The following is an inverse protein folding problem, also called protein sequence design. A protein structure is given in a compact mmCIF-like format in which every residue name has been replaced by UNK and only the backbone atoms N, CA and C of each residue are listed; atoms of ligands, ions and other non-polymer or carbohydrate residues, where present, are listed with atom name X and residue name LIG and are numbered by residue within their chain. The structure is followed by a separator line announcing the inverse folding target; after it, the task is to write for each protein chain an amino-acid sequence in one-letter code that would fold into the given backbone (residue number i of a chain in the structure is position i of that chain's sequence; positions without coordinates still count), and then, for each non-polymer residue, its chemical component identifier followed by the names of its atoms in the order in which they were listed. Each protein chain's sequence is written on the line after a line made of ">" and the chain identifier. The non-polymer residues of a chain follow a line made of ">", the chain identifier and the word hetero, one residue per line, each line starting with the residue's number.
data_IF_366877311339
#
_entry.id   IF_366877311339
#
_cell.length_a   1.000
_cell.length_b   1.000
_cell.length_c   1.000
_cell.angle_alpha   90.00
_cell.angle_beta   90.00
_cell.angle_gamma   90.00
#
_symmetry.space_group_name_H-M   'P 1'
#
loop_
_entity.id
_entity.type
_entity.pdbx_description
1 polymer ?
#
# COMPACT_ATOMS: atom_id res chain seq x y z
N UNK A 1 -9.05 -3.79 -16.30
CA UNK A 1 -8.90 -2.19 -16.27
C UNK A 1 -9.46 -2.07 -15.23
N UNK A 2 -10.44 -1.17 -14.47
CA UNK A 2 -10.72 -0.55 -13.47
C UNK A 2 -9.84 -1.49 -11.91
N UNK A 3 -9.11 -2.43 -11.88
CA UNK A 3 -9.12 -2.97 -10.82
C UNK A 3 -7.86 -2.71 -10.72
N UNK A 4 -7.11 -2.71 -11.45
CA UNK A 4 -5.64 -2.49 -11.56
C UNK A 4 -5.13 -0.77 -11.26
N UNK A 5 -6.13 0.19 -12.11
CA UNK A 5 -6.00 1.40 -12.23
C UNK A 5 -6.25 1.65 -10.63
N UNK A 6 -7.57 1.57 -10.05
CA UNK A 6 -7.43 1.15 -8.38
C UNK A 6 -6.72 1.22 -7.39
N UNK A 7 -5.80 0.08 -7.82
CA UNK A 7 -4.87 -0.19 -7.30
C UNK A 7 -3.69 0.33 -7.12
N UNK A 8 -3.01 1.20 -8.26
CA UNK A 8 -2.16 2.07 -8.60
C UNK A 8 -2.11 3.36 -7.81
N UNK A 9 -3.55 3.89 -7.95
CA UNK A 9 -3.91 5.30 -7.30
C UNK A 9 -4.66 5.51 -6.44
N UNK A 10 -4.94 4.25 -5.96
CA UNK A 10 -5.81 4.36 -4.48
C UNK A 10 -7.31 4.54 -4.88
N UNK A 11 -7.85 5.26 -3.57
CA UNK A 11 -9.65 5.51 -4.36
C UNK A 11 -9.77 6.61 -4.88
N UNK A 12 -8.52 7.81 -5.30
CA UNK A 12 -8.24 8.92 -5.99
C UNK A 12 -8.06 8.40 -7.55
N UNK A 13 -7.56 7.16 -7.26
CA UNK A 13 -7.15 6.82 -9.01
C UNK A 13 -8.37 6.29 -9.49
N UNK A 14 -9.74 6.05 -9.12
CA UNK A 14 -10.82 5.60 -9.65
C UNK A 14 -10.95 7.25 -10.89
N UNK A 15 -10.80 8.06 -10.69
CA UNK A 15 -10.92 9.26 -11.17
C UNK A 15 -10.01 9.61 -12.67
N UNK A 16 -8.73 9.56 -12.19
CA UNK A 16 -8.09 9.02 -13.88
C UNK A 16 -8.38 8.18 -14.46
N UNK A 17 -8.46 6.90 -13.85
CA UNK A 17 -8.50 5.73 -14.89
C UNK A 17 -10.27 6.15 -15.63
N UNK A 18 -11.07 6.88 -15.38
CA UNK A 18 -12.36 6.83 -15.82
C UNK A 18 -12.04 8.06 -16.52
N UNK A 19 -11.28 9.35 -16.32
CA UNK A 19 -11.29 10.10 -17.17
C UNK A 19 -10.26 9.65 -18.70
N UNK A 20 -9.57 9.10 -18.81
CA UNK A 20 -8.84 8.32 -19.47
C UNK A 20 -9.79 7.13 -20.16
N UNK A 21 -10.40 6.69 -19.66
CA UNK A 21 -11.26 5.89 -20.44
C UNK A 21 -12.50 6.75 -21.17
N UNK A 22 -13.01 8.09 -21.00
CA UNK A 22 -14.33 8.23 -21.25
C UNK A 22 -13.50 9.44 -22.46
N UNK A 23 -11.84 9.42 -22.21
CA UNK A 23 -11.63 10.11 -23.59
C UNK A 23 -11.27 9.44 -24.35
N UNK A 24 -11.06 8.17 -24.35
CA UNK A 24 -10.62 6.87 -25.48
C UNK A 24 -12.56 6.49 -25.47
N UNK A 25 -13.45 6.88 -24.48
CA UNK A 25 -14.78 6.33 -25.53
C UNK A 25 -15.13 7.39 -26.34
N UNK A 26 -14.37 8.90 -25.99
CA UNK A 26 -15.45 10.08 -27.11
C UNK A 26 -14.47 10.13 -28.48
N UNK A 27 -13.85 9.42 -28.35
CA UNK A 27 -13.14 9.25 -30.15
C UNK A 27 -13.30 7.53 -30.63
N UNK A 28 -13.74 8.00 -32.11
CA UNK A 28 -14.18 6.88 -32.71
C UNK A 28 -13.13 5.97 -32.48
N UNK A 29 -13.19 4.85 -31.82
CA UNK A 29 -12.12 4.01 -32.11
C UNK A 29 -12.76 2.47 -32.16
N UNK A 30 -12.48 1.72 -32.97
CA UNK A 30 -13.08 0.49 -33.73
C UNK A 30 -12.96 -0.25 -32.13
N UNK A 31 -14.05 -1.16 -32.10
CA UNK A 31 -13.72 -2.21 -30.68
C UNK A 31 -12.58 -3.04 -30.66
N UNK A 32 -11.75 -3.10 -32.19
CA UNK A 32 -10.46 -3.74 -31.85
C UNK A 32 -8.99 -2.87 -31.54
N UNK A 33 -9.50 -1.70 -31.96
CA UNK A 33 -8.75 -0.07 -31.72
C UNK A 33 -8.51 -0.12 -30.05
N UNK A 34 -9.70 -0.15 -29.39
CA UNK A 34 -10.18 -0.11 -28.12
C UNK A 34 -9.34 -0.98 -27.33
N UNK A 35 -9.64 -2.43 -27.60
CA UNK A 35 -9.26 -3.23 -26.98
C UNK A 35 -7.85 -3.65 -27.18
N UNK A 36 -6.94 -3.52 -27.96
CA UNK A 36 -5.62 -3.16 -28.10
C UNK A 36 -5.03 -2.13 -27.06
N UNK A 37 -5.48 -0.82 -27.51
CA UNK A 37 -5.57 0.03 -26.48
C UNK A 37 -5.66 -0.35 -25.18
N UNK A 38 -6.37 -0.52 -24.03
CA UNK A 38 -6.41 -1.38 -23.27
C UNK A 38 -5.71 -1.93 -22.87
N UNK A 39 -4.84 -3.10 -23.63
CA UNK A 39 -3.75 -4.18 -23.59
C UNK A 39 -2.30 -3.53 -22.84
N UNK A 40 -2.13 -2.82 -23.73
CA UNK A 40 -1.39 -1.73 -24.20
C UNK A 40 -0.64 -1.22 -22.91
N UNK A 41 -2.00 -0.63 -22.53
CA UNK A 41 -2.14 0.46 -21.39
C UNK A 41 -1.88 -0.45 -19.67
N UNK A 42 -2.76 -1.27 -19.80
CA UNK A 42 -2.74 -2.58 -19.13
C UNK A 42 -0.98 -2.87 -19.05
N UNK A 43 -0.03 -3.51 -20.18
CA UNK A 43 1.11 -4.04 -19.81
C UNK A 43 2.21 -2.82 -19.41
N UNK A 44 1.51 -1.42 -19.40
CA UNK A 44 2.24 -0.12 -18.99
C UNK A 44 2.28 -0.22 -17.76
N UNK A 45 0.99 -0.13 -17.07
CA UNK A 45 0.67 -0.17 -15.91
C UNK A 45 1.32 -1.18 -15.18
N UNK A 46 1.26 -2.25 -15.79
CA UNK A 46 1.83 -3.66 -14.86
C UNK A 46 3.44 -3.36 -14.44
N UNK A 47 3.73 -2.75 -15.95
CA UNK A 47 5.33 -2.30 -15.81
C UNK A 47 5.59 -1.32 -14.72
N UNK A 48 4.94 -0.47 -14.83
CA UNK A 48 5.29 0.83 -13.61
C UNK A 48 4.89 0.43 -12.45
N UNK A 49 4.06 -1.04 -12.01
CA UNK A 49 3.91 -0.95 -10.85
C UNK A 49 5.36 -2.36 -10.50
N UNK A 50 5.37 -2.87 -11.13
CA UNK A 50 6.75 -3.64 -11.06
C UNK A 50 8.45 -2.68 -10.50
N UNK A 51 7.93 -1.90 -11.50
CA UNK A 51 9.28 -0.61 -11.79
C UNK A 51 9.73 -0.46 -9.90
N UNK A 52 8.20 0.35 -9.74
CA UNK A 52 7.93 0.89 -8.11
C UNK A 52 8.11 -0.49 -7.18
N UNK A 53 7.97 -1.43 -7.45
CA UNK A 53 8.08 -2.35 -6.33
C UNK A 53 9.63 -3.13 -6.37
N UNK A 54 10.31 -2.79 -7.75
CA UNK A 54 11.42 -2.66 -7.54
C UNK A 54 11.98 -2.04 -6.46
N UNK A 55 12.27 -0.63 -7.19
CA UNK A 55 13.15 0.56 -6.79
C UNK A 55 12.51 0.22 -4.79
N UNK A 56 11.60 0.03 -4.52
CA UNK A 56 11.21 0.13 -3.12
C UNK A 56 11.90 -1.12 -2.40
N UNK A 57 12.41 -2.42 -3.20
CA UNK A 57 12.93 -3.66 -2.65
C UNK A 57 14.29 -2.57 -2.80
N UNK A 58 14.98 -1.97 -3.65
CA UNK A 58 16.59 -1.74 -3.77
C UNK A 58 16.61 -0.60 -2.14
N UNK A 59 15.97 0.32 -2.11
CA UNK A 59 15.60 1.17 -0.70
C UNK A 59 15.84 -0.11 0.15
N UNK A 60 14.98 -0.55 0.74
CA UNK A 60 14.94 -1.52 1.79
C UNK A 60 16.63 -2.51 1.94
N UNK A 61 16.94 -2.68 0.53
CA UNK A 61 18.21 -3.48 0.46
C UNK A 61 19.29 -2.85 0.82
N UNK A 62 19.13 -1.10 0.47
CA UNK A 62 20.15 -0.10 0.93
C UNK A 62 20.44 0.04 2.28
N UNK A 63 19.03 0.21 2.82
CA UNK A 63 18.78 0.60 4.51
C UNK A 63 19.44 -0.25 5.03
N UNK A 64 18.96 -2.12 4.71
CA UNK A 64 19.77 -2.88 5.51
C UNK A 64 21.66 -3.64 4.95
N UNK A 65 21.64 -2.96 4.43
CA UNK A 65 23.42 -2.87 3.96
C UNK A 65 23.99 -1.71 4.25
N UNK A 66 23.55 -0.27 4.80
CA UNK A 66 23.72 0.54 5.44
C UNK A 66 24.39 0.44 6.48
N UNK A 67 25.49 1.12 7.22
CA UNK A 67 26.22 1.25 8.48
C UNK A 67 25.44 1.72 9.55
N UNK A 68 24.24 2.33 9.41
CA UNK A 68 23.14 2.75 10.05
C UNK A 68 22.22 1.80 10.84
N UNK A 69 22.46 1.81 12.31
CA UNK A 69 21.92 0.68 13.00
C UNK A 69 20.11 1.28 12.61
N UNK A 70 19.73 2.27 13.01
CA UNK A 70 18.32 3.04 13.08
C UNK A 70 17.58 2.46 11.90
N UNK A 71 18.58 2.33 10.59
CA UNK A 71 17.89 2.28 9.20
C UNK A 71 17.98 0.58 8.79
N UNK A 72 18.34 -0.15 9.56
CA UNK A 72 18.80 -1.92 9.50
C UNK A 72 17.35 -2.23 10.90
N UNK A 73 16.91 -1.35 11.40
CA UNK A 73 15.95 -1.70 13.03
C UNK A 73 14.46 -0.37 12.37
N UNK A 74 14.22 0.40 11.77
CA UNK A 74 13.14 1.11 11.69
C UNK A 74 12.28 0.55 11.66
N UNK A 75 12.04 -0.41 10.84
CA UNK A 75 10.80 -1.40 10.53
C UNK A 75 10.41 -1.94 11.51
N UNK A 76 11.26 -2.83 12.44
CA UNK A 76 10.78 -3.84 13.74
C UNK A 76 10.67 -2.40 14.54
N UNK A 77 11.10 -1.17 14.92
CA UNK A 77 10.94 -0.79 15.56
C UNK A 77 9.89 -0.10 15.19
N UNK A 78 9.39 -0.13 14.52
CA UNK A 78 7.63 1.14 14.31
C UNK A 78 6.75 -0.20 14.26
N UNK A 79 6.79 -1.30 14.45
CA UNK A 79 6.17 -2.56 14.43
C UNK A 79 5.50 -2.56 16.05
N UNK A 80 7.10 -2.70 16.90
CA UNK A 80 6.95 -2.86 18.45
C UNK A 80 6.17 -1.65 18.93
N UNK A 81 6.19 -0.79 18.50
CA UNK A 81 5.89 0.73 19.16
C UNK A 81 4.15 0.87 18.58
N UNK A 82 4.06 0.24 17.58
CA UNK A 82 2.27 0.58 16.90
C UNK A 82 2.00 -0.53 17.97
N UNK A 83 2.54 -2.01 18.22
CA UNK A 83 1.57 -3.06 19.03
C UNK A 83 1.73 -2.96 20.76
N UNK A 84 2.93 -2.11 20.68
CA UNK A 84 2.67 -1.65 22.33
C UNK A 84 1.66 -0.32 22.76
N UNK A 85 1.40 0.55 21.51
CA UNK A 85 0.41 1.72 21.47
C UNK A 85 -1.03 0.83 21.94
N UNK A 86 -1.35 -0.24 20.92
CA UNK A 86 -2.55 -0.99 20.88
C UNK A 86 -2.79 -1.59 22.43
N UNK A 87 -1.80 -1.87 23.13
CA UNK A 87 -1.76 -2.66 24.28
C UNK A 87 -2.40 -1.30 25.29
N UNK A 88 -1.30 -0.38 25.50
CA UNK A 88 -1.61 0.82 26.01
C UNK A 88 -2.70 1.19 25.88
N UNK A 89 -3.83 1.19 24.75
CA UNK A 89 -5.36 1.35 24.36
C UNK A 89 -6.25 0.20 25.05
N UNK A 90 -5.58 -0.48 25.24
CA UNK A 90 -6.51 -1.94 25.98
C UNK A 90 -6.76 -1.25 27.48
N UNK A 91 -5.56 -0.71 27.62
CA UNK A 91 -5.48 -0.44 29.39
C UNK A 91 -6.35 0.52 29.65
N UNK A 92 -6.50 1.96 28.86
CA UNK A 92 -7.27 3.01 28.50
C UNK A 92 -8.70 2.44 28.76
N UNK A 93 -8.68 1.75 27.89
CA UNK A 93 -10.60 1.26 27.58
C UNK A 93 -10.99 0.60 28.81
N UNK A 94 -10.34 -0.24 29.65
CA UNK A 94 -10.24 -1.44 30.90
C UNK A 94 -10.60 0.03 31.56
N UNK A 95 -10.40 1.30 31.79
CA UNK A 95 -10.52 2.10 32.74
C UNK A 95 -9.43 1.97 33.90
N UNK A 96 -8.38 1.90 33.47
CA UNK A 96 -7.22 1.55 34.08
C UNK A 96 -6.12 3.59 34.10
N UNK A 97 -7.03 3.61 33.09
CA UNK A 97 -6.32 5.08 33.16
C UNK A 97 -7.32 6.15 32.39
N UNK A 98 -7.72 6.67 33.52
CA UNK A 98 -8.77 8.19 32.89
C UNK A 98 -8.42 9.26 31.75
N UNK A 99 -8.42 8.81 30.78
CA UNK A 99 -8.20 9.06 29.50
C UNK A 99 -8.89 8.74 28.46
N UNK A 100 -9.92 10.33 27.96
CA UNK A 100 -10.71 9.79 26.74
C UNK A 100 -10.05 9.71 25.57
N UNK A 101 -9.88 8.57 24.94
CA UNK A 101 -9.04 8.49 23.79
C UNK A 101 -10.41 8.91 22.42
N UNK A 102 -10.54 10.20 21.26
CA UNK A 102 -11.55 10.21 20.39
C UNK A 102 -11.24 9.14 19.48
N UNK A 103 -12.67 8.60 19.11
CA UNK A 103 -12.99 7.30 18.30
C UNK A 103 -11.29 7.70 16.89
N UNK A 104 -11.33 8.69 16.47
CA UNK A 104 -10.81 8.89 15.13
C UNK A 104 -9.48 8.84 15.57
N UNK A 105 -8.76 8.91 16.45
CA UNK A 105 -7.98 8.37 16.65
C UNK A 105 -7.09 6.90 16.78
N UNK A 106 -8.11 5.86 17.43
CA UNK A 106 -8.41 4.68 17.78
C UNK A 106 -8.39 4.09 15.81
N UNK A 107 -9.64 4.71 14.97
CA UNK A 107 -9.36 4.66 13.71
C UNK A 107 -7.78 4.55 12.72
N UNK A 108 -7.38 5.95 13.18
CA UNK A 108 -6.17 6.27 12.83
C UNK A 108 -4.99 5.30 12.90
N UNK A 109 -4.96 4.68 14.25
CA UNK A 109 -4.13 3.56 14.49
C UNK A 109 -4.63 2.38 13.69
N UNK A 110 -5.41 1.89 13.95
CA UNK A 110 -6.08 0.88 12.85
C UNK A 110 -5.43 0.76 11.68
N UNK A 111 -5.97 1.68 11.39
CA UNK A 111 -5.19 1.87 9.26
C UNK A 111 -4.03 2.06 9.37
N UNK A 112 -2.96 2.72 10.12
CA UNK A 112 -1.50 2.67 10.37
C UNK A 112 -1.14 0.68 10.79
N UNK A 113 -1.67 0.02 11.61
CA UNK A 113 -1.32 -0.95 11.82
C UNK A 113 -1.46 -1.94 11.30
N UNK A 114 -2.91 -1.82 10.14
CA UNK A 114 -2.76 -2.98 9.43
C UNK A 114 -1.78 -2.81 7.84
N UNK A 115 -1.77 -1.18 7.94
CA UNK A 115 -1.08 -0.68 6.76
C UNK A 115 0.65 -1.21 6.98
N UNK A 116 1.15 -0.86 8.60
CA UNK A 116 2.51 -1.79 8.58
C UNK A 116 2.69 -2.99 9.00
N UNK A 117 1.36 -3.87 9.05
CA UNK A 117 2.05 -5.52 9.55
C UNK A 117 1.92 -5.69 7.90
N UNK A 118 0.82 -5.19 7.44
CA UNK A 118 0.70 -5.90 5.75
C UNK A 118 2.18 -5.77 5.02
N UNK A 119 2.47 -4.31 5.40
CA UNK A 119 4.25 -4.21 4.22
C UNK A 119 4.95 -4.81 5.34
N UNK A 120 4.94 -5.17 6.08
CA UNK A 120 6.60 -5.70 6.46
C UNK A 120 6.00 -7.55 6.40
N UNK A 121 5.04 -8.13 6.48
CA UNK A 121 4.78 -9.36 6.53
C UNK A 121 4.28 -9.90 5.01
N UNK A 122 3.44 -8.95 4.57
CA UNK A 122 2.88 -9.32 3.56
C UNK A 122 3.69 -9.72 2.45
N UNK A 123 4.75 -9.38 2.35
CA UNK A 123 5.86 -9.48 1.05
C UNK A 123 6.46 -10.91 1.24
N UNK A 124 6.78 -11.02 2.56
CA UNK A 124 7.01 -12.64 3.01
C UNK A 124 6.00 -13.59 2.78
N UNK A 125 4.97 -13.14 2.87
CA UNK A 125 3.95 -14.37 2.77
C UNK A 125 4.40 -15.33 1.10
N UNK A 126 4.09 -13.80 0.68
CA UNK A 126 3.33 -14.27 -1.27
C UNK A 126 5.36 -15.28 -1.53
N UNK A 127 6.40 -14.54 -1.36
CA UNK A 127 7.46 -15.87 -1.38
C UNK A 127 7.43 -16.94 -0.65
N UNK A 128 6.43 -17.50 0.28
CA UNK A 128 6.54 -18.62 0.68
C UNK A 128 5.34 -19.67 0.03
N UNK A 129 4.85 -18.87 -0.81
CA UNK A 129 3.61 -19.63 -1.79
C UNK A 129 4.65 -20.10 -2.99
N UNK A 130 5.54 -19.50 -3.87
CA UNK A 130 6.03 -19.76 -4.91
C UNK A 130 7.34 -20.58 -4.82
N UNK A 131 7.66 -20.93 -3.68
CA UNK A 131 8.29 -22.38 -3.16
C UNK A 131 8.36 -23.60 -3.45
#
# INVERSE_FOLDING_TARGET
>A
MKKILAKIFGGAGGGVAEKISNIIAKHTFSKEDRAKFEKEMTEVFIKAEADMQQNVTERWKTDMNSDSWLSKNVRPMVLIFLVISTVLMVFIDAGVISFNVKDTWIDLLQLVLITVIGAYFGGRSFEKIKK
#
